data_IF_472225691656
#
_entry.id   IF_472225691656
#
_cell.length_a   1.000
_cell.length_b   1.000
_cell.length_c   1.000
_cell.angle_alpha   90.00
_cell.angle_beta   90.00
_cell.angle_gamma   90.00
#
_symmetry.space_group_name_H-M   'P 1'
#
loop_
_entity.id
_entity.type
_entity.pdbx_description
1 polymer ?
#
# COMPACT_ATOMS: atom_id res chain seq x y z
N UNK A 1 4.20 -30.21 5.71
CA UNK A 1 5.10 -29.61 4.95
C UNK A 1 5.95 -30.74 4.00
N UNK A 2 5.81 -30.89 2.95
CA UNK A 2 6.56 -32.21 2.03
C UNK A 2 8.29 -31.26 1.83
N UNK A 3 8.41 -29.97 1.84
CA UNK A 3 10.07 -29.32 2.25
C UNK A 3 9.69 -28.71 3.35
N UNK A 4 10.84 -29.83 3.74
CA UNK A 4 11.45 -29.51 5.31
C UNK A 4 12.60 -28.21 5.13
N UNK A 5 13.16 -27.49 4.19
CA UNK A 5 14.03 -26.96 3.80
C UNK A 5 14.07 -25.80 3.50
N UNK A 6 14.08 -24.51 3.65
CA UNK A 6 13.66 -23.72 2.77
C UNK A 6 15.15 -22.64 2.53
N UNK A 7 16.26 -23.10 2.27
CA UNK A 7 17.68 -22.95 2.88
C UNK A 7 18.06 -22.29 1.14
N UNK A 8 17.57 -23.34 0.21
CA UNK A 8 18.07 -22.88 -0.85
C UNK A 8 17.30 -21.73 -1.54
N UNK A 9 16.21 -21.30 -1.09
CA UNK A 9 15.75 -20.06 -1.47
C UNK A 9 16.82 -18.59 -0.46
N UNK A 10 17.17 -18.73 0.01
CA UNK A 10 17.88 -17.55 0.59
C UNK A 10 19.34 -16.96 -0.01
N UNK A 11 19.48 -17.69 -1.16
CA UNK A 11 20.80 -17.13 -2.07
C UNK A 11 20.11 -16.41 -3.15
N UNK A 12 18.76 -16.73 -3.13
CA UNK A 12 18.17 -15.93 -4.04
C UNK A 12 17.56 -14.70 -3.14
N UNK A 13 16.81 -14.45 -2.25
CA UNK A 13 15.71 -13.59 -1.45
C UNK A 13 16.91 -12.64 -1.24
N UNK A 14 18.33 -13.14 -0.60
CA UNK A 14 19.48 -12.16 0.07
C UNK A 14 20.22 -12.06 -0.54
N UNK A 15 20.25 -11.79 -2.52
CA UNK A 15 20.70 -11.54 -3.08
C UNK A 15 20.23 -10.17 -3.57
N UNK A 16 21.35 -9.01 -3.28
CA UNK A 16 20.64 -7.32 -3.81
C UNK A 16 20.44 -7.21 -5.09
N UNK A 17 21.12 -7.72 -6.04
CA UNK A 17 21.21 -7.68 -7.42
C UNK A 17 19.80 -8.42 -8.08
N UNK A 18 19.09 -9.05 -7.18
CA UNK A 18 17.78 -10.05 -7.48
C UNK A 18 16.73 -9.00 -6.82
N UNK A 19 15.70 -8.42 -7.57
CA UNK A 19 14.85 -7.85 -7.38
C UNK A 19 13.39 -9.09 -6.84
N UNK A 20 13.03 -9.14 -5.88
CA UNK A 20 11.91 -9.90 -5.68
C UNK A 20 10.72 -9.16 -5.86
N UNK A 21 9.55 -9.63 -6.68
CA UNK A 21 8.18 -8.81 -6.95
C UNK A 21 7.03 -9.05 -5.90
N UNK A 22 6.54 -8.40 -5.12
CA UNK A 22 5.47 -9.13 -4.01
C UNK A 22 3.95 -7.63 -4.35
N UNK A 23 2.82 -8.34 -3.76
CA UNK A 23 1.88 -7.45 -4.10
C UNK A 23 1.43 -7.46 -2.53
N UNK A 24 1.78 -6.23 -1.79
CA UNK A 24 1.22 -6.13 -0.55
C UNK A 24 2.39 -7.27 0.81
N UNK A 25 3.12 -6.38 0.41
CA UNK A 25 4.90 -7.14 0.65
C UNK A 25 4.96 -7.77 2.83
N UNK A 26 4.01 -6.56 3.13
CA UNK A 26 4.41 -6.84 4.75
C UNK A 26 3.77 -8.07 5.22
N UNK A 27 2.87 -8.94 5.39
CA UNK A 27 2.14 -10.45 5.67
C UNK A 27 3.45 -11.56 5.09
N UNK A 28 3.93 -11.25 3.78
CA UNK A 28 4.66 -12.02 3.03
C UNK A 28 6.51 -12.12 3.61
N UNK A 29 6.75 -10.60 3.62
CA UNK A 29 8.00 -10.61 4.29
C UNK A 29 7.70 -11.20 5.73
N UNK A 30 7.43 -11.04 6.65
CA UNK A 30 6.82 -11.30 8.02
C UNK A 30 7.08 -13.48 7.87
N UNK A 31 6.31 -13.86 7.16
CA UNK A 31 6.19 -14.92 7.21
C UNK A 31 7.59 -15.81 6.55
N UNK A 32 8.08 -14.86 5.68
CA UNK A 32 9.40 -15.39 5.31
C UNK A 32 10.49 -15.59 6.29
N UNK A 33 10.44 -14.70 7.31
CA UNK A 33 11.92 -13.93 8.32
C UNK A 33 11.38 -15.12 9.31
N UNK A 34 9.93 -15.46 9.29
CA UNK A 34 9.82 -16.55 10.35
C UNK A 34 10.40 -17.43 10.20
N UNK A 35 11.25 -18.12 8.93
CA UNK A 35 11.39 -19.27 8.29
C UNK A 35 12.91 -18.70 7.81
N UNK A 36 13.87 -17.54 8.32
CA UNK A 36 15.11 -16.86 7.94
C UNK A 36 15.12 -16.86 7.09
N UNK A 37 14.10 -16.42 6.02
CA UNK A 37 14.49 -15.81 4.42
C UNK A 37 14.35 -14.65 4.54
N UNK A 38 15.46 -13.99 4.40
CA UNK A 38 15.31 -12.35 5.01
C UNK A 38 15.58 -11.65 3.37
N UNK A 39 14.99 -11.28 2.70
CA UNK A 39 14.31 -10.54 1.68
C UNK A 39 14.84 -9.10 1.33
N UNK A 40 16.03 -8.99 0.80
CA UNK A 40 16.80 -7.80 1.03
C UNK A 40 16.40 -6.79 -0.60
N UNK A 41 15.37 -6.72 -1.27
CA UNK A 41 15.67 -6.36 -2.65
C UNK A 41 14.04 -6.89 -2.94
N UNK A 42 13.27 -5.97 -2.83
CA UNK A 42 11.85 -6.43 -3.42
C UNK A 42 11.08 -4.83 -3.67
N UNK A 43 10.38 -5.40 -4.68
CA UNK A 43 9.27 -4.10 -5.08
C UNK A 43 7.75 -4.35 -4.49
N UNK A 44 7.06 -3.43 -3.47
CA UNK A 44 5.87 -3.86 -3.14
C UNK A 44 4.62 -3.12 -4.46
N UNK A 45 4.25 -3.47 -5.30
CA UNK A 45 3.07 -3.36 -6.26
C UNK A 45 2.08 -2.98 -5.39
N UNK A 46 1.62 -3.45 -4.75
CA UNK A 46 0.54 -2.81 -3.69
C UNK A 46 0.74 -0.96 -3.53
N UNK A 47 1.61 -0.96 -2.72
CA UNK A 47 1.88 0.30 -2.16
C UNK A 47 2.11 1.20 -3.53
N UNK A 48 2.96 1.01 -4.54
CA UNK A 48 2.78 1.82 -5.94
C UNK A 48 1.67 2.17 -6.31
N UNK A 49 0.71 1.26 -6.11
CA UNK A 49 -0.53 0.91 -6.87
C UNK A 49 -1.45 1.66 -6.28
N UNK A 50 -1.10 1.83 -4.48
CA UNK A 50 -1.98 2.77 -3.62
C UNK A 50 -1.64 4.13 -4.18
N UNK A 51 -0.66 4.77 -3.97
CA UNK A 51 0.07 6.02 -4.08
C UNK A 51 -0.29 6.79 -5.67
N UNK A 52 -0.80 5.29 -6.90
CA UNK A 52 -1.27 6.19 -7.48
C UNK A 52 -2.43 6.46 -7.93
N UNK A 53 -3.30 5.26 -7.12
CA UNK A 53 -4.51 4.98 -7.76
C UNK A 53 -5.75 5.45 -6.34
N UNK A 54 -5.16 5.07 -5.22
CA UNK A 54 -5.95 5.41 -3.47
C UNK A 54 -5.75 3.28 -3.09
N UNK A 55 -6.52 3.53 -1.94
CA UNK A 55 -6.28 2.03 -1.42
C UNK A 55 -7.49 1.27 -1.50
N UNK A 56 -8.75 1.89 -2.37
CA UNK A 56 -9.93 0.62 -3.13
C UNK A 56 -9.18 0.38 -4.54
N UNK A 57 -8.67 1.10 -5.00
CA UNK A 57 -7.89 0.29 -6.49
C UNK A 57 -6.32 -0.30 -6.51
N UNK A 58 -6.01 -0.37 -4.98
CA UNK A 58 -4.56 -1.09 -4.75
C UNK A 58 -4.66 -2.38 -4.91
N UNK A 59 -5.95 -3.79 -4.72
CA UNK A 59 -6.08 -4.95 -4.68
C UNK A 59 -5.00 -5.28 -5.85
N UNK A 60 -4.74 -6.39 -5.96
CA UNK A 60 -4.13 -7.64 -7.47
C UNK A 60 -5.50 -7.60 -8.71
N UNK A 61 -6.22 -7.79 -8.21
CA UNK A 61 -7.43 -8.29 -8.52
C UNK A 61 -7.77 -6.38 -9.82
N UNK A 62 -8.20 -5.48 -8.58
CA UNK A 62 -8.58 -4.11 -9.11
C UNK A 62 -7.44 -3.39 -10.36
N UNK A 63 -6.08 -3.94 -9.59
CA UNK A 63 -5.29 -3.43 -10.48
C UNK A 63 -4.93 -4.11 -11.91
N UNK A 64 -5.27 -5.67 -12.40
CA UNK A 64 -5.24 -6.26 -12.83
C UNK A 64 -6.55 -6.19 -14.05
N UNK A 65 -8.08 -6.19 -13.67
CA UNK A 65 -9.12 -5.00 -14.18
C UNK A 65 -8.65 -3.81 -14.84
N UNK A 66 -7.85 -2.75 -14.05
CA UNK A 66 -7.62 -1.79 -14.17
C UNK A 66 -6.47 -1.71 -15.87
N UNK A 67 -5.49 -2.70 -15.76
CA UNK A 67 -4.34 -2.83 -16.69
C UNK A 67 -4.85 -3.31 -18.16
N UNK A 68 -5.33 -4.83 -17.65
CA UNK A 68 -5.64 -5.81 -18.89
C UNK A 68 -7.07 -5.92 -19.01
N UNK A 69 -7.92 -5.45 -18.17
CA UNK A 69 -9.65 -5.37 -18.39
C UNK A 69 -9.69 -7.36 -17.56
N UNK A 70 -8.92 -7.78 -17.36
CA UNK A 70 -8.68 -9.08 -16.71
C UNK A 70 -10.12 -9.29 -15.29
N UNK A 71 -10.54 -10.01 -15.49
CA UNK A 71 -11.43 -10.04 -13.74
C UNK A 71 -10.10 -11.74 -13.22
N UNK A 72 -10.09 -11.26 -11.77
CA UNK A 72 -9.07 -12.69 -11.10
C UNK A 72 -10.59 -12.83 -10.27
N UNK A 73 -10.56 -14.45 -10.67
CA UNK A 73 -11.31 -15.16 -9.30
C UNK A 73 -10.51 -14.99 -7.97
N UNK A 74 -11.73 -14.92 -7.00
CA UNK A 74 -11.23 -15.04 -5.80
C UNK A 74 -11.58 -16.15 -4.84
N UNK A 75 -12.42 -17.16 -5.17
CA UNK A 75 -12.72 -18.48 -4.85
C UNK A 75 -11.84 -18.75 -4.27
N UNK A 76 -10.81 -19.29 -4.81
CA UNK A 76 -9.55 -20.05 -3.55
C UNK A 76 -9.10 -19.44 -2.82
N UNK A 77 -9.10 -18.00 -2.42
CA UNK A 77 -8.51 -16.98 -1.58
C UNK A 77 -8.54 -17.73 -0.12
N UNK A 78 -10.12 -18.13 0.48
CA UNK A 78 -10.02 -18.27 1.71
C UNK A 78 -9.99 -20.27 1.43
N UNK A 79 -9.48 -20.81 0.97
CA UNK A 79 -9.34 -22.51 0.46
C UNK A 79 -8.32 -22.63 2.05
N UNK A 80 -9.00 -24.23 2.47
CA UNK A 80 -7.73 -24.98 3.18
C UNK A 80 -6.28 -25.04 2.89
N UNK A 81 -5.59 -24.24 2.47
CA UNK A 81 -3.86 -24.73 2.00
C UNK A 81 -3.43 -25.58 2.16
N UNK A 82 -3.43 -26.33 3.47
CA UNK A 82 -2.86 -27.42 4.30
C UNK A 82 -3.36 -28.79 3.43
N UNK A 83 -4.50 -28.91 3.09
CA UNK A 83 -4.66 -29.91 2.20
C UNK A 83 -3.95 -30.82 1.22
N UNK A 84 -3.69 -31.91 1.22
CA UNK A 84 -2.89 -32.83 0.36
C UNK A 84 -3.56 -34.07 -0.14
N UNK A 85 -3.42 -34.65 -1.55
CA UNK A 85 -2.47 -33.49 -2.64
C UNK A 85 -2.92 -32.39 -2.94
N UNK A 86 -2.62 -31.22 -3.39
CA UNK A 86 -3.24 -29.95 -3.55
C UNK A 86 -4.31 -30.38 -5.15
N UNK A 87 -5.30 -29.62 -5.45
CA UNK A 87 -6.12 -29.82 -6.32
C UNK A 87 -5.60 -29.09 -7.56
N UNK A 88 -5.84 -29.56 -8.74
CA UNK A 88 -5.69 -28.74 -9.60
C UNK A 88 -5.40 -27.33 -9.99
N UNK A 89 -6.74 -27.21 -9.86
CA UNK A 89 -7.43 -25.78 -8.96
C UNK A 89 -6.74 -24.64 -8.29
N UNK A 90 -5.78 -25.40 -7.11
CA UNK A 90 -5.40 -24.31 -6.68
C UNK A 90 -3.60 -24.38 -6.68
N UNK A 91 -3.15 -25.46 -7.64
CA UNK A 91 -1.88 -24.98 -7.92
C UNK A 91 -1.77 -23.82 -9.38
N UNK A 92 -2.87 -24.39 -10.24
CA UNK A 92 -3.63 -23.04 -10.96
C UNK A 92 -3.16 -21.39 -10.54
N UNK A 93 -4.05 -21.38 -9.92
CA UNK A 93 -4.22 -20.00 -8.93
C UNK A 93 -3.56 -19.55 -8.28
N UNK A 94 -2.60 -20.37 -7.96
CA UNK A 94 -1.21 -19.88 -6.70
C UNK A 94 -0.08 -19.50 -7.90
N UNK A 95 -0.01 -20.23 -8.96
CA UNK A 95 0.91 -20.11 -10.33
C UNK A 95 0.66 -18.60 -10.73
N UNK A 96 -0.80 -18.67 -10.91
CA UNK A 96 -1.58 -17.40 -11.78
C UNK A 96 -1.36 -16.02 -10.94
N UNK A 97 -1.30 -15.79 -9.68
CA UNK A 97 -0.92 -14.87 -8.72
C UNK A 97 0.03 -14.73 -8.58
N UNK A 98 1.51 -15.52 -9.22
CA UNK A 98 2.88 -14.94 -9.50
C UNK A 98 3.27 -14.27 -10.86
N UNK A 99 2.58 -15.28 -11.90
CA UNK A 99 2.08 -14.75 -13.27
C UNK A 99 1.37 -13.36 -13.40
N UNK A 100 0.66 -12.81 -12.48
CA UNK A 100 -0.57 -11.44 -13.10
C UNK A 100 0.66 -10.22 -11.96
N UNK A 101 1.38 -10.83 -10.65
CA UNK A 101 2.15 -9.95 -10.47
C UNK A 101 3.59 -9.58 -11.30
N UNK A 102 3.98 -10.32 -11.60
CA UNK A 102 4.88 -9.92 -12.76
C UNK A 102 4.25 -9.03 -14.22
N UNK A 103 3.35 -9.34 -14.48
CA UNK A 103 2.51 -8.60 -15.75
C UNK A 103 1.73 -7.36 -14.96
N UNK A 104 1.98 -7.14 -13.83
CA UNK A 104 1.71 -5.98 -13.18
C UNK A 104 2.71 -5.25 -13.18
N UNK A 105 3.76 -5.38 -12.19
CA UNK A 105 4.93 -4.81 -12.37
C UNK A 105 5.52 -4.02 -13.77
N UNK A 106 5.69 -4.92 -14.61
CA UNK A 106 5.71 -4.21 -16.19
C UNK A 106 4.83 -3.36 -16.61
N UNK A 107 3.61 -3.62 -16.13
CA UNK A 107 2.57 -2.56 -16.74
C UNK A 107 3.10 -0.94 -16.01
N UNK A 108 3.51 -1.28 -14.73
CA UNK A 108 3.58 0.18 -13.47
C UNK A 108 5.32 0.50 -13.94
N UNK A 109 5.74 -0.70 -14.52
CA UNK A 109 7.35 -0.10 -15.09
C UNK A 109 6.97 1.36 -16.31
N UNK A 110 6.03 0.52 -17.08
CA UNK A 110 6.06 1.87 -19.02
C UNK A 110 5.08 2.72 -18.27
N UNK A 111 4.11 2.73 -17.32
CA UNK A 111 3.27 3.83 -17.41
C UNK A 111 3.45 4.75 -16.00
N UNK A 112 4.22 4.05 -15.00
CA UNK A 112 4.30 4.63 -13.61
C UNK A 112 5.55 4.24 -12.85
N UNK A 113 7.23 4.78 -13.47
CA UNK A 113 8.27 4.20 -13.55
C UNK A 113 8.21 5.28 -11.98
N UNK A 114 7.66 6.31 -11.71
CA UNK A 114 8.41 7.09 -10.95
C UNK A 114 7.55 6.27 -9.20
N UNK A 115 6.31 5.95 -9.49
CA UNK A 115 5.81 5.15 -8.09
C UNK A 115 6.33 3.87 -8.04
N UNK A 116 7.28 3.23 -9.09
CA UNK A 116 7.64 1.99 -8.90
C UNK A 116 9.17 2.44 -8.15
N UNK A 117 9.74 2.97 -8.42
CA UNK A 117 10.99 3.68 -7.97
C UNK A 117 10.82 3.80 -6.72
N UNK A 118 9.91 5.06 -6.01
CA UNK A 118 9.55 5.23 -4.63
C UNK A 118 9.81 3.76 -4.29
N UNK A 119 9.03 2.94 -4.08
CA UNK A 119 8.82 1.60 -3.70
C UNK A 119 9.66 0.62 -3.93
N UNK A 120 10.86 0.89 -3.85
CA UNK A 120 11.96 -0.13 -4.26
C UNK A 120 12.64 -0.24 -3.09
N UNK A 121 12.71 -1.49 -2.39
CA UNK A 121 13.13 -1.38 -0.84
C UNK A 121 15.00 -0.90 -1.22
N UNK A 122 15.64 -1.20 -2.64
CA UNK A 122 16.99 -0.51 -2.28
C UNK A 122 16.90 0.57 -1.20
N UNK A 123 15.96 1.59 -1.45
CA UNK A 123 15.78 2.89 -0.88
C UNK A 123 15.30 3.00 0.12
N UNK A 124 14.96 2.18 1.05
CA UNK A 124 14.39 2.38 2.58
C UNK A 124 15.58 2.85 3.18
N UNK A 125 16.73 2.80 3.31
CA UNK A 125 17.59 3.25 4.46
C UNK A 125 17.63 4.83 4.47
N UNK A 126 17.00 5.01 4.94
CA UNK A 126 17.02 7.36 5.46
C UNK A 126 16.97 7.28 6.68
N UNK A 127 18.32 8.03 7.35
CA UNK A 127 19.12 8.41 8.45
C UNK A 127 17.70 9.38 9.03
N UNK A 128 16.61 8.52 10.10
CA UNK A 128 15.83 9.80 11.08
C UNK A 128 16.66 9.28 12.56
N UNK A 129 16.28 10.02 13.29
CA UNK A 129 16.48 10.43 14.61
C UNK A 129 15.56 8.61 15.03
N UNK A 130 16.65 7.94 15.77
CA UNK A 130 16.78 6.81 16.35
C UNK A 130 14.86 6.69 17.55
N UNK A 131 14.63 7.71 17.96
CA UNK A 131 13.39 7.51 18.80
C UNK A 131 12.06 7.61 17.39
N UNK A 132 12.22 8.44 16.66
CA UNK A 132 11.30 7.89 15.55
C UNK A 132 11.06 6.63 14.83
N UNK A 133 11.97 5.97 14.60
CA UNK A 133 11.94 4.70 13.75
C UNK A 133 11.18 3.95 13.91
N UNK A 134 10.90 3.37 15.25
CA UNK A 134 9.90 2.85 15.91
C UNK A 134 8.40 3.04 15.30
N UNK A 135 8.23 3.94 15.22
CA UNK A 135 6.60 4.60 14.56
C UNK A 135 6.82 4.14 13.47
N UNK A 136 7.78 5.15 12.65
CA UNK A 136 7.97 4.60 11.09
C UNK A 136 8.03 3.14 10.49
N UNK A 137 8.44 2.15 11.08
CA UNK A 137 7.98 0.61 11.48
C UNK A 137 6.76 0.19 11.63
N UNK A 138 6.17 0.97 11.84
CA UNK A 138 4.87 0.79 12.80
C UNK A 138 5.15 -0.54 13.68
N UNK A 139 5.91 -0.67 14.33
CA UNK A 139 6.72 -1.57 15.58
C UNK A 139 6.55 -0.94 17.23
N UNK A 140 6.08 0.41 17.14
CA UNK A 140 6.16 1.18 18.67
C UNK A 140 5.50 0.27 19.47
N UNK A 141 6.00 -0.10 20.63
CA UNK A 141 5.50 -1.03 21.70
C UNK A 141 4.47 -0.53 22.35
N UNK A 142 4.57 1.15 22.46
CA UNK A 142 3.89 2.56 23.51
C UNK A 142 3.09 3.63 22.32
N UNK A 143 2.52 4.55 23.38
CA UNK A 143 2.40 5.51 22.83
C UNK A 143 3.27 6.58 22.13
N UNK A 144 3.27 7.30 21.57
CA UNK A 144 4.17 8.59 21.24
C UNK A 144 4.61 9.49 22.21
N UNK A 145 3.87 10.38 22.98
CA UNK A 145 3.73 10.46 24.28
C UNK A 145 5.06 10.00 25.48
N UNK A 146 4.50 8.73 25.71
CA UNK A 146 5.35 7.46 26.66
C UNK A 146 6.48 7.63 25.90
N UNK A 147 6.86 6.82 24.75
CA UNK A 147 8.09 6.97 24.02
C UNK A 147 9.00 7.67 24.50
N UNK A 148 8.41 9.53 23.83
CA UNK A 148 8.88 10.43 23.92
C UNK A 148 9.64 10.70 25.39
N UNK A 149 8.88 10.48 26.87
CA UNK A 149 9.45 10.22 28.09
C UNK A 149 10.00 9.52 28.36
N UNK A 150 9.79 8.43 27.92
CA UNK A 150 11.25 7.22 27.98
C UNK A 150 12.57 7.52 27.64
N UNK A 151 12.65 7.89 26.08
CA UNK A 151 13.34 8.80 25.64
C UNK A 151 14.50 10.31 26.03
N UNK A 152 13.26 10.65 27.34
CA UNK A 152 14.01 11.65 27.79
C UNK A 152 15.00 11.33 28.86
N UNK A 153 14.33 10.16 29.77
CA UNK A 153 15.07 9.31 30.77
C UNK A 153 16.19 8.77 30.18
N UNK A 154 16.26 8.08 29.47
CA UNK A 154 17.84 7.90 28.82
C UNK A 154 18.65 8.65 28.01
N UNK A 155 18.02 10.30 27.95
CA UNK A 155 18.82 11.04 27.52
C UNK A 155 18.91 11.49 26.24
N UNK A 156 18.22 10.71 25.13
CA UNK A 156 18.16 10.58 24.13
C UNK A 156 18.18 12.14 23.11
N UNK A 157 16.50 12.43 23.90
CA UNK A 157 15.39 13.47 23.52
C UNK A 157 16.55 14.04 25.09
N UNK A 158 17.21 15.29 24.47
CA UNK A 158 17.12 16.73 25.74
C UNK A 158 16.21 17.76 25.88
N UNK A 159 15.42 18.03 24.52
CA UNK A 159 14.19 19.21 24.76
C UNK A 159 13.25 18.70 23.60
N UNK A 160 11.95 19.29 23.90
CA UNK A 160 11.03 19.54 23.37
C UNK A 160 11.26 20.31 21.92
N UNK A 161 12.34 21.16 21.95
CA UNK A 161 12.49 21.68 20.51
C UNK A 161 13.33 20.47 19.33
N UNK A 162 14.07 19.75 20.38
CA UNK A 162 14.93 18.82 19.28
C UNK A 162 13.83 17.85 18.65
N UNK A 163 12.48 17.30 19.64
CA UNK A 163 11.85 16.81 18.92
C UNK A 163 10.83 16.99 17.28
N UNK A 164 10.85 18.77 17.50
CA UNK A 164 10.40 19.33 16.25
C UNK A 164 11.10 19.59 15.50
N UNK A 165 12.38 19.62 15.68
CA UNK A 165 13.78 19.75 14.49
C UNK A 165 13.73 17.97 14.24
N UNK A 166 13.99 17.17 14.89
CA UNK A 166 13.94 15.81 14.37
C UNK A 166 12.93 15.04 13.77
N UNK A 167 11.40 15.59 13.45
CA UNK A 167 10.51 15.46 13.02
C UNK A 167 10.48 16.35 11.49
N UNK A 168 11.01 17.34 11.74
CA UNK A 168 10.93 18.01 10.30
C UNK A 168 12.12 17.72 9.59
N UNK A 169 13.74 17.39 10.07
CA UNK A 169 14.17 16.55 9.42
C UNK A 169 13.61 15.25 8.70
N UNK A 170 12.73 14.47 9.51
CA UNK A 170 12.27 13.19 8.93
C UNK A 170 11.42 14.07 7.59
N UNK A 171 11.00 14.84 7.39
CA UNK A 171 9.93 15.30 6.67
C UNK A 171 10.66 15.41 5.50
N UNK A 172 12.28 15.88 5.29
CA UNK A 172 12.59 16.40 4.46
C UNK A 172 13.40 15.17 3.88
N UNK A 173 13.81 14.22 4.66
CA UNK A 173 14.79 12.95 4.17
C UNK A 173 13.61 11.65 3.82
N UNK A 174 12.90 11.70 4.23
CA UNK A 174 12.08 10.58 4.31
C UNK A 174 11.54 10.31 2.76
N UNK A 175 11.80 9.27 1.85
CA UNK A 175 11.59 9.43 0.56
C UNK A 175 10.25 8.66 0.43
N UNK A 176 10.32 7.08 1.26
CA UNK A 176 9.46 6.07 0.82
C UNK A 176 7.96 6.76 1.61
N UNK A 177 6.49 6.83 0.76
CA UNK A 177 5.14 7.03 0.79
C UNK A 177 4.44 6.68 2.10
N UNK A 178 4.69 5.36 2.51
CA UNK A 178 4.19 4.66 3.90
C UNK A 178 4.82 5.57 5.31
N UNK A 179 5.96 5.53 5.27
CA UNK A 179 6.38 5.99 6.14
C UNK A 179 6.71 7.55 6.53
N UNK A 180 6.51 8.62 5.36
CA UNK A 180 5.83 9.76 5.60
C UNK A 180 4.89 9.58 6.24
N UNK A 181 3.87 9.29 5.76
CA UNK A 181 2.10 8.97 6.14
C UNK A 181 2.26 8.70 7.94
N UNK A 182 2.91 7.55 8.61
CA UNK A 182 3.54 7.58 9.65
C UNK A 182 3.83 8.75 10.19
N UNK A 183 4.59 9.38 9.72
CA UNK A 183 5.37 10.40 10.80
C UNK A 183 4.27 11.57 10.45
N UNK A 184 3.82 12.29 9.18
CA UNK A 184 2.40 12.64 9.39
C UNK A 184 1.62 12.35 10.48
N UNK A 185 1.17 11.12 10.90
CA UNK A 185 0.42 10.67 11.72
C UNK A 185 1.18 11.13 12.97
N UNK A 186 2.12 10.63 13.63
CA UNK A 186 3.17 11.14 14.36
C UNK A 186 3.23 12.60 15.36
N UNK A 187 3.43 13.20 13.96
CA UNK A 187 3.33 14.95 14.00
C UNK A 187 1.68 15.29 14.31
N UNK A 188 1.11 14.82 14.67
CA UNK A 188 -0.13 14.84 15.03
C UNK A 188 -0.81 14.26 16.14
N UNK A 189 -0.25 13.62 16.67
CA UNK A 189 -0.39 12.94 17.85
C UNK A 189 0.25 13.29 18.90
N UNK A 190 1.10 13.94 18.39
CA UNK A 190 2.45 14.98 19.72
C UNK A 190 1.96 16.15 19.08
N UNK A 191 0.85 16.49 18.66
CA UNK A 191 0.44 18.69 18.37
C UNK A 191 1.34 19.06 18.14
N UNK A 192 2.44 18.92 17.37
CA UNK A 192 3.47 19.77 16.83
C UNK A 192 3.00 20.42 15.54
N UNK A 193 2.31 21.65 16.12
CA UNK A 193 1.32 23.03 15.50
C UNK A 193 2.60 23.77 14.64
N UNK A 194 3.61 23.46 15.10
CA UNK A 194 5.03 24.38 14.70
C UNK A 194 5.09 23.82 12.93
N UNK A 195 5.02 22.72 12.80
CA UNK A 195 5.27 21.88 11.90
C UNK A 195 4.27 22.30 10.82
N UNK A 196 3.06 22.70 10.99
CA UNK A 196 1.81 23.04 9.87
C UNK A 196 2.48 23.58 8.04
N UNK A 197 3.38 24.67 8.47
CA UNK A 197 4.10 24.94 7.31
C UNK A 197 4.85 24.04 6.04
N UNK A 198 5.69 23.23 6.93
CA UNK A 198 6.34 21.98 6.49
C UNK A 198 5.41 21.14 6.29
N UNK A 199 4.21 20.38 6.64
CA UNK A 199 3.12 20.03 5.86
C UNK A 199 2.27 20.23 4.85
N UNK A 200 1.91 21.60 4.74
CA UNK A 200 1.09 22.16 3.57
C UNK A 200 1.44 21.94 2.36
N UNK A 201 2.71 22.03 1.84
CA UNK A 201 3.46 21.39 0.31
C UNK A 201 2.82 20.31 0.34
N UNK A 202 2.96 19.30 1.46
CA UNK A 202 2.47 17.60 1.03
C UNK A 202 0.95 17.72 0.63
N UNK A 203 0.33 18.69 1.07
CA UNK A 203 -1.23 18.92 -0.10
C UNK A 203 -1.54 18.77 -1.41
N UNK A 204 0.07 18.72 -1.77
CA UNK A 204 0.62 18.49 -3.43
C UNK A 204 1.39 17.91 -3.59
N UNK A 205 1.75 16.54 -2.66
CA UNK A 205 2.30 15.56 -3.10
C UNK A 205 1.77 14.41 -4.04
N UNK A 206 3.08 14.25 -4.59
CA UNK A 206 2.51 13.32 -6.08
C UNK A 206 1.56 12.18 -5.77
N UNK A 207 2.15 11.60 -4.19
CA UNK A 207 1.44 10.19 -3.55
C UNK A 207 -0.06 10.62 -3.15
N UNK A 208 -1.03 9.66 -3.69
CA UNK A 208 -2.23 10.19 -2.79
C UNK A 208 -2.17 10.00 -1.27
N UNK A 209 -1.29 8.78 -0.91
CA UNK A 209 -1.55 8.47 0.12
C UNK A 209 -0.66 9.75 1.17
N UNK A 210 0.31 10.60 0.54
CA UNK A 210 1.11 11.73 1.77
C UNK A 210 -0.33 12.84 1.75
N UNK A 211 -1.15 13.31 0.33
CA UNK A 211 -1.75 13.68 0.84
C UNK A 211 -2.80 14.02 1.20
N UNK A 212 -3.48 12.73 1.50
CA UNK A 212 -4.97 12.16 2.32
C UNK A 212 -4.02 12.13 3.67
N UNK A 213 -2.62 11.82 3.94
CA UNK A 213 -2.37 11.71 5.19
C UNK A 213 -2.11 13.19 5.76
N UNK A 214 -1.46 14.34 4.48
CA UNK A 214 -1.39 15.76 4.96
C UNK A 214 -3.00 16.63 5.64
N UNK A 215 -3.86 15.90 4.78
CA UNK A 215 -4.99 16.74 5.23
C UNK A 215 -5.55 15.97 6.52
N UNK A 216 -5.16 14.70 6.77
CA UNK A 216 -5.65 14.79 8.91
C UNK A 216 -4.35 15.66 9.20
N UNK A 217 -3.76 15.10 8.96
CA UNK A 217 -2.48 15.90 9.89
C UNK A 217 -3.03 17.20 10.21
N UNK A 218 -3.28 18.01 9.31
CA UNK A 218 -3.02 19.52 9.52
C UNK A 218 -4.85 19.79 9.63
N UNK A 219 -6.00 19.00 10.11
CA UNK A 219 -6.91 19.35 10.70
C UNK A 219 -6.86 18.68 12.05
N UNK A 220 -6.24 17.91 12.04
CA UNK A 220 -5.76 17.05 13.42
C UNK A 220 -4.95 18.47 14.92
N UNK A 221 -3.88 19.09 13.88
CA UNK A 221 -3.18 20.68 14.28
C UNK A 221 -4.07 21.66 14.24
N UNK A 222 -5.23 21.57 14.26
CA UNK A 222 -6.13 22.94 14.64
C UNK A 222 -5.57 24.28 12.87
N UNK A 223 -5.12 23.27 12.03
CA UNK A 223 -4.54 24.28 10.91
C UNK A 223 -5.51 25.25 9.98
N UNK A 224 -6.54 26.06 10.72
CA UNK A 224 -7.55 27.05 9.58
C UNK A 224 -7.15 27.56 8.82
N UNK A 225 -5.76 27.87 8.59
CA UNK A 225 -5.36 28.39 7.52
C UNK A 225 -5.24 27.76 6.27
N UNK A 226 -5.04 26.28 6.47
CA UNK A 226 -4.79 25.34 5.48
C UNK A 226 -6.49 24.95 4.87
N UNK A 227 -7.48 25.42 5.73
CA UNK A 227 -8.56 25.15 4.71
C UNK A 227 -8.72 25.36 3.59
N UNK A 228 -8.33 26.97 3.25
CA UNK A 228 -8.32 27.30 1.88
C UNK A 228 -7.63 26.41 0.91
N UNK A 229 -6.71 25.59 1.07
CA UNK A 229 -5.42 24.81 0.44
C UNK A 229 -5.82 23.74 0.42
N UNK A 230 -7.10 22.82 1.21
CA UNK A 230 -7.92 21.55 1.17
C UNK A 230 -9.11 21.42 0.00
N UNK A 231 -9.72 22.89 0.32
CA UNK A 231 -10.61 22.73 -0.98
C UNK A 231 -10.42 21.99 -2.12
N UNK A 232 -9.60 22.56 -2.86
CA UNK A 232 -9.58 22.33 -4.30
C UNK A 232 -9.09 20.52 -4.32
N UNK A 233 -9.08 19.90 -2.82
CA UNK A 233 -8.84 18.38 -2.82
C UNK A 233 -9.95 17.34 -2.84
N UNK A 234 -11.13 18.28 -2.50
CA UNK A 234 -12.47 17.57 -2.92
C UNK A 234 -12.59 17.01 -4.16
N UNK A 235 -12.01 17.76 -5.28
CA UNK A 235 -11.97 17.08 -6.85
C UNK A 235 -10.53 16.36 -7.48
N UNK A 236 -9.85 15.70 -6.38
CA UNK A 236 -8.78 15.16 -6.30
C UNK A 236 -9.15 13.73 -7.10
N UNK A 237 -8.29 13.30 -8.16
CA UNK A 237 -8.43 12.01 -8.79
C UNK A 237 -9.09 10.84 -7.90
N UNK A 238 -7.99 11.06 -6.58
CA UNK A 238 -7.97 9.64 -5.60
C UNK A 238 -9.15 9.44 -4.86
N UNK A 239 -10.10 8.62 -4.66
CA UNK A 239 -11.02 8.88 -3.57
C UNK A 239 -10.68 9.22 -2.81
N UNK A 240 -9.67 8.04 -1.75
CA UNK A 240 -9.15 8.35 -0.43
C UNK A 240 -9.30 10.22 0.09
N UNK A 241 -8.27 10.82 -1.30
CA UNK A 241 -7.90 12.14 -1.04
C UNK A 241 -9.30 13.05 -0.76
N UNK A 242 -10.14 12.96 -1.46
CA UNK A 242 -11.61 13.48 -1.49
C UNK A 242 -11.99 13.21 -0.37
N UNK A 243 -12.22 11.82 0.02
CA UNK A 243 -12.80 11.38 1.53
C UNK A 243 -12.26 12.16 3.32
N UNK A 244 -10.68 12.36 2.54
CA UNK A 244 -10.51 13.09 3.64
C UNK A 244 -10.60 14.23 3.93
N UNK A 245 -10.24 15.43 2.48
CA UNK A 245 -11.02 16.65 2.00
C UNK A 245 -12.42 16.75 2.80
N UNK A 246 -13.11 15.98 2.44
CA UNK A 246 -14.96 16.10 2.59
C UNK A 246 -14.51 15.77 3.89
N UNK A 247 -14.42 14.91 4.86
CA UNK A 247 -14.22 15.07 6.14
C UNK A 247 -13.83 15.80 6.99
N UNK A 248 -12.67 16.61 6.57
CA UNK A 248 -11.89 17.45 6.92
C UNK A 248 -12.41 18.99 7.40
N UNK A 249 -13.27 19.43 5.74
CA UNK A 249 -13.89 20.26 5.94
C UNK A 249 -15.44 20.14 6.43
N UNK A 250 -15.94 19.12 7.14
CA UNK A 250 -17.17 18.87 7.50
C UNK A 250 -17.33 19.25 8.91
N UNK A 251 -16.29 19.04 9.74
CA UNK A 251 -15.73 18.98 11.46
C UNK A 251 -15.84 20.54 11.80
N UNK A 252 -16.56 21.51 10.82
CA UNK A 252 -17.19 22.95 11.11
C UNK A 252 -18.47 22.74 11.34
N UNK A 253 -19.65 22.05 10.67
CA UNK A 253 -20.87 21.74 10.71
C UNK A 253 -21.53 21.53 11.95
N UNK A 254 -20.54 20.34 12.93
CA UNK A 254 -20.95 20.29 14.28
C UNK A 254 -20.64 20.93 15.54
N UNK A 255 -20.00 21.83 15.60
CA UNK A 255 -19.70 22.71 16.38
C UNK A 255 -20.72 23.92 16.51
N UNK A 256 -21.70 23.93 15.80
CA UNK A 256 -22.69 24.80 15.45
C UNK A 256 -23.95 24.19 15.94
N UNK A 257 -24.24 22.88 16.29
CA UNK A 257 -25.42 21.79 16.05
C UNK A 257 -25.09 20.90 17.50
N UNK A 258 -24.59 21.82 18.70
CA UNK A 258 -24.71 20.80 20.26
C UNK A 258 -25.87 21.27 20.08
N UNK A 259 -27.21 20.71 20.21
CA UNK A 259 -29.21 20.24 21.08
C UNK A 259 -28.78 18.82 21.25
N UNK A 260 -29.48 18.78 22.35
CA UNK A 260 -29.28 17.85 22.95
C UNK A 260 -29.12 15.91 22.37
N UNK A 261 -28.26 15.28 22.22
CA UNK A 261 -28.80 13.78 22.38
C UNK A 261 -29.65 12.81 21.03
N UNK A 262 -28.48 12.73 20.41
CA UNK A 262 -29.44 11.60 19.10
C UNK A 262 -28.36 10.14 19.46
N UNK A 263 -29.34 9.54 19.87
CA UNK A 263 -29.18 7.72 20.49
C UNK A 263 -27.84 6.83 19.43
N UNK A 264 -27.12 6.13 20.45
CA UNK A 264 -26.24 4.96 19.79
C UNK A 264 -27.55 3.76 18.98
N UNK A 265 -27.23 3.21 17.88
CA UNK A 265 -28.54 2.71 17.47
C UNK A 265 -27.77 1.55 18.21
N UNK A 266 -29.15 0.21 18.56
CA UNK A 266 -28.70 -0.86 19.45
C UNK A 266 -29.43 -1.97 18.31
N UNK A 267 -28.01 -3.05 18.38
CA UNK A 267 -28.10 -4.08 18.28
C UNK A 267 -28.99 -4.88 18.37
N UNK A 268 -30.02 -5.40 16.93
CA UNK A 268 -30.74 -6.76 16.77
C UNK A 268 -30.15 -7.93 17.48
N UNK A 269 -30.77 -8.70 18.11
CA UNK A 269 -29.79 -10.07 19.07
C UNK A 269 -29.82 -11.15 18.09
N UNK A 270 -30.12 -11.33 16.93
CA UNK A 270 -30.17 -12.78 16.42
C UNK A 270 -28.89 -12.89 15.07
N UNK A 271 -27.69 -12.14 15.24
CA UNK A 271 -26.70 -11.94 14.28
C UNK A 271 -26.16 -11.70 13.20
N UNK A 272 -27.67 -12.22 12.07
CA UNK A 272 -27.72 -12.57 10.76
C UNK A 272 -27.64 -11.14 9.99
N UNK A 273 -26.69 -10.91 9.06
CA UNK A 273 -26.82 -10.14 7.71
C UNK A 273 -27.00 -10.58 6.38
N UNK A 274 -28.36 -10.67 6.16
CA UNK A 274 -28.20 -11.18 4.70
C UNK A 274 -28.07 -10.25 3.46
N UNK A 275 -27.07 -10.32 2.30
CA UNK A 275 -27.01 -9.79 1.28
C UNK A 275 -27.94 -10.55 0.38
N UNK A 276 -29.08 -10.05 -0.30
CA UNK A 276 -29.88 -10.26 -1.80
C UNK A 276 -28.43 -9.41 -2.83
N UNK A 277 -27.88 -10.21 -3.08
CA UNK A 277 -26.94 -9.87 -4.79
C UNK A 277 -27.55 -9.64 -5.76
N UNK A 278 -28.36 -9.10 -6.81
CA UNK A 278 -29.22 -9.27 -8.04
C UNK A 278 -28.41 -9.67 -8.96
N UNK A 279 -28.65 -10.85 -9.23
CA UNK A 279 -28.06 -11.47 -10.21
C UNK A 279 -28.30 -10.33 -11.65
N UNK A 280 -26.82 -10.11 -12.20
CA UNK A 280 -26.49 -9.15 -13.38
C UNK A 280 -25.64 -10.44 -14.89
N UNK A 281 -25.81 -10.78 -14.93
CA UNK A 281 -25.71 -11.22 -16.61
C UNK A 281 -24.52 -11.66 -16.62
N UNK A 282 -24.03 -12.87 -17.62
CA UNK A 282 -23.01 -13.73 -18.03
C UNK A 282 -22.76 -13.17 -19.03
N UNK A 283 -21.60 -12.65 -19.06
CA UNK A 283 -20.81 -11.63 -20.50
C UNK A 283 -19.44 -11.81 -21.11
N UNK A 284 -19.48 -13.13 -21.48
CA UNK A 284 -17.98 -13.27 -22.49
C UNK A 284 -16.96 -13.60 -22.05
N UNK A 285 -16.72 -14.94 -22.01
CA UNK A 285 -14.71 -15.22 -21.68
C UNK A 285 -13.73 -14.27 -23.03
N UNK A 286 -13.71 -13.31 -21.73
CA UNK A 286 -12.19 -12.85 -23.07
C UNK A 286 -10.96 -13.57 -22.73
N UNK A 287 -10.56 -13.39 -23.80
CA UNK A 287 -9.91 -14.74 -24.26
C UNK A 287 -8.34 -14.66 -23.46
N UNK A 288 -7.93 -15.70 -22.59
CA UNK A 288 -7.04 -15.67 -21.31
C UNK A 288 -5.62 -15.77 -21.95
N UNK A 289 -5.63 -15.62 -23.71
CA UNK A 289 -4.04 -15.50 -24.04
C UNK A 289 -4.14 -14.07 -24.66
N UNK A 290 -4.89 -12.98 -24.80
CA UNK A 290 -4.99 -11.89 -24.87
C UNK A 290 -3.77 -10.45 -23.71
N UNK A 291 -3.59 -10.91 -22.17
CA UNK A 291 -2.73 -10.26 -21.31
C UNK A 291 -1.24 -11.06 -21.84
N UNK A 292 -1.06 -12.43 -22.47
CA UNK A 292 -0.01 -13.30 -22.26
C UNK A 292 1.20 -12.61 -23.46
N UNK A 293 0.41 -12.08 -24.29
CA UNK A 293 0.54 -11.59 -25.63
C UNK A 293 1.12 -10.11 -24.90
N UNK A 294 0.41 -9.53 -24.69
CA UNK A 294 0.95 -7.95 -24.13
C UNK A 294 1.66 -8.45 -23.06
N UNK A 295 2.14 -9.18 -21.89
CA UNK A 295 3.11 -9.13 -21.47
C UNK A 295 4.51 -9.81 -22.26
N UNK A 296 4.55 -10.78 -22.91
CA UNK A 296 5.73 -10.62 -23.77
C UNK A 296 5.96 -9.60 -24.85
N UNK A 297 5.37 -8.58 -25.06
CA UNK A 297 5.25 -7.47 -25.77
C UNK A 297 6.02 -6.91 -24.96
N UNK A 298 5.73 -6.57 -23.31
CA UNK A 298 6.37 -5.69 -22.09
C UNK A 298 7.51 -6.53 -22.22
N UNK A 299 7.71 -7.55 -22.17
CA UNK A 299 9.09 -7.68 -21.74
C UNK A 299 10.02 -7.84 -23.16
N UNK A 300 9.96 -7.24 -23.80
CA UNK A 300 10.62 -7.24 -25.18
C UNK A 300 10.60 -8.97 -26.03
N UNK A 301 9.71 -9.92 -25.76
CA UNK A 301 9.71 -11.16 -26.44
C UNK A 301 9.27 -11.09 -27.53
N UNK A 302 9.30 -11.16 -28.57
CA UNK A 302 9.12 -11.06 -29.99
C UNK A 302 8.49 -12.61 -29.67
N UNK A 303 6.90 -13.13 -30.53
CA UNK A 303 6.48 -13.81 -30.60
C UNK A 303 7.59 -14.89 -31.14
N UNK A 304 7.93 -15.94 -30.96
CA UNK A 304 8.22 -17.13 -31.75
C UNK A 304 7.77 -17.53 -33.04
N UNK A 305 8.46 -17.05 -33.94
CA UNK A 305 7.37 -17.84 -35.20
C UNK A 305 7.73 -19.07 -35.40
N UNK A 306 6.72 -19.90 -35.10
CA UNK A 306 6.37 -21.30 -35.26
C UNK A 306 7.36 -21.30 -36.72
N UNK A 307 7.76 -22.65 -36.96
CA UNK A 307 8.27 -22.87 -37.79
C UNK A 307 6.84 -23.99 -38.98
N UNK A 308 6.72 -22.90 -39.89
CA UNK A 308 5.79 -23.65 -40.83
C UNK A 308 6.16 -24.79 -41.47
N UNK A 309 5.44 -25.88 -40.72
CA UNK A 309 5.44 -27.02 -41.42
C UNK A 309 5.14 -26.86 -42.46
N UNK A 310 6.15 -26.95 -43.90
CA UNK A 310 5.57 -27.77 -45.69
C UNK A 310 4.34 -28.29 -45.82
N UNK A 311 3.14 -28.92 -46.16
CA UNK A 311 2.56 -29.52 -46.56
C UNK A 311 3.45 -29.90 -48.08
N UNK A 312 3.75 -31.27 -48.52
CA UNK A 312 3.94 -31.70 -49.43
C UNK A 312 5.19 -31.73 -50.20
N UNK A 313 5.82 -32.28 -49.91
CA UNK A 313 6.70 -32.86 -50.96
C UNK A 313 5.95 -34.14 -50.97
N UNK A 314 5.41 -34.80 -52.21
CA UNK A 314 5.40 -35.96 -53.00
C UNK A 314 5.37 -35.59 -54.36
#
# INVERSE_FOLDING_TARGET
MRLRDLSPMAAVVGNPEISILLHGAGADLRVMAERELFVVHYFDLEAASRSIFGQHESSLAAMLLRAFQVRLDKSLQRTDWTRRPLPPAMVAYAARDAEMTLALYYWLFEYFPWALNLHDSANLQTPVASWIEPFLRGISPVPPDVAIAEAIEQGVILSRQQVVNDCRNALTTLIYPMQRSRLLRLIADLALTQLTPDIEPLLQARTSDERAAAIRALIRLDAEHSKEKIYPLLQDPVHDVRKAASTALRSNVQKDITGPGLATPAKSADGSRSWTVGETGDAGGADDNDWKARLRSMMGEEPSRQPRTDPDQQ
#
